data_IF_653735246617
#
_entry.id   IF_653735246617
#
_cell.length_a   1.000
_cell.length_b   1.000
_cell.length_c   1.000
_cell.angle_alpha   90.00
_cell.angle_beta   90.00
_cell.angle_gamma   90.00
#
_symmetry.space_group_name_H-M   'P 1'
#
loop_
_entity.id
_entity.type
_entity.pdbx_description
1 polymer ?
#
# COMPACT_ATOMS: atom_id res chain seq x y z
N UNK A 1 -38.75 -35.32 -45.41
CA UNK A 1 -38.27 -34.50 -45.16
C UNK A 1 -38.06 -33.70 -43.83
N UNK A 2 -37.00 -34.15 -42.90
CA UNK A 2 -36.48 -33.33 -42.07
C UNK A 2 -35.28 -32.78 -41.98
N UNK A 3 -35.32 -30.87 -41.70
CA UNK A 3 -34.54 -29.82 -41.87
C UNK A 3 -33.42 -30.27 -40.69
N UNK A 4 -32.56 -30.20 -40.43
CA UNK A 4 -31.77 -30.04 -39.20
C UNK A 4 -31.34 -29.00 -38.91
N UNK A 5 -31.30 -28.30 -37.96
CA UNK A 5 -31.16 -26.94 -37.36
C UNK A 5 -30.38 -27.32 -36.66
N UNK A 6 -28.68 -27.06 -37.12
CA UNK A 6 -27.50 -27.34 -36.77
C UNK A 6 -26.97 -25.83 -35.94
N UNK A 7 -27.51 -25.44 -34.51
CA UNK A 7 -26.54 -24.89 -33.68
C UNK A 7 -25.55 -24.28 -33.50
N UNK A 8 -24.64 -24.04 -34.12
CA UNK A 8 -23.45 -23.43 -34.00
C UNK A 8 -23.24 -22.51 -32.68
N UNK A 9 -22.66 -22.82 -31.49
CA UNK A 9 -22.64 -22.47 -30.21
C UNK A 9 -21.21 -22.01 -30.39
N UNK A 10 -20.85 -20.91 -30.92
CA UNK A 10 -20.34 -19.32 -30.42
C UNK A 10 -19.39 -19.37 -29.19
N UNK A 11 -18.83 -20.71 -28.31
CA UNK A 11 -17.93 -19.61 -27.52
C UNK A 11 -16.73 -18.76 -28.28
N UNK A 12 -17.32 -17.48 -27.14
CA UNK A 12 -16.56 -16.31 -27.12
C UNK A 12 -16.03 -16.42 -25.79
N UNK A 13 -14.30 -16.87 -26.13
CA UNK A 13 -13.44 -16.64 -25.09
C UNK A 13 -13.11 -15.47 -25.10
N UNK A 14 -13.53 -14.97 -23.71
CA UNK A 14 -13.01 -13.63 -23.42
C UNK A 14 -11.71 -13.86 -22.85
N UNK A 15 -10.30 -14.53 -24.07
CA UNK A 15 -8.86 -13.51 -23.44
C UNK A 15 -9.15 -12.64 -22.44
N UNK A 16 -9.11 -12.81 -21.13
CA UNK A 16 -8.80 -11.41 -20.39
C UNK A 16 -6.77 -11.35 -20.95
N UNK A 17 -6.13 -10.61 -21.94
CA UNK A 17 -5.58 -9.65 -22.03
C UNK A 17 -4.92 -9.40 -20.96
N UNK A 18 -4.57 -10.19 -20.10
CA UNK A 18 -3.66 -9.82 -18.98
C UNK A 18 -2.29 -9.14 -19.66
N UNK A 19 -1.74 -8.53 -19.28
CA UNK A 19 -0.49 -7.42 -20.33
C UNK A 19 0.52 -7.97 -19.58
N UNK A 20 1.06 -9.14 -20.07
CA UNK A 20 1.94 -9.69 -19.65
C UNK A 20 3.07 -9.56 -20.15
N UNK A 21 4.39 -9.01 -19.44
CA UNK A 21 5.92 -8.63 -19.78
C UNK A 21 6.37 -9.67 -21.10
N UNK A 22 6.61 -9.15 -22.20
CA UNK A 22 6.75 -9.72 -23.53
C UNK A 22 8.13 -10.27 -23.67
N UNK A 23 9.31 -9.34 -23.32
CA UNK A 23 10.46 -9.43 -23.51
C UNK A 23 11.16 -8.74 -22.88
N UNK A 24 13.07 -8.56 -22.72
CA UNK A 24 13.33 -7.68 -21.53
C UNK A 24 13.33 -6.48 -22.25
N UNK A 25 13.14 -5.87 -23.01
CA UNK A 25 12.93 -4.34 -23.69
C UNK A 25 11.33 -3.77 -22.61
N UNK A 26 10.48 -4.55 -23.05
CA UNK A 26 9.16 -4.36 -21.70
C UNK A 26 9.42 -4.50 -20.32
N UNK A 27 10.19 -5.34 -20.10
CA UNK A 27 10.65 -5.78 -18.50
C UNK A 27 11.32 -4.29 -18.46
N UNK A 28 12.44 -4.09 -18.95
CA UNK A 28 13.11 -2.55 -18.54
C UNK A 28 12.45 -1.41 -18.45
N UNK A 29 11.54 -1.02 -19.27
CA UNK A 29 10.30 -0.26 -19.47
C UNK A 29 9.64 -0.36 -18.28
N UNK A 30 8.72 -1.21 -18.07
CA UNK A 30 7.66 -1.56 -16.92
C UNK A 30 8.17 -1.73 -15.54
N UNK A 31 10.00 -1.81 -15.97
CA UNK A 31 10.22 -1.92 -14.33
C UNK A 31 10.83 -0.69 -13.73
N UNK A 32 10.54 0.58 -14.73
CA UNK A 32 11.57 2.27 -14.82
C UNK A 32 10.18 2.95 -14.26
N UNK A 33 8.71 2.24 -14.80
CA UNK A 33 7.50 2.80 -14.81
C UNK A 33 7.59 2.24 -13.10
N UNK A 34 7.71 1.50 -12.39
CA UNK A 34 6.99 0.55 -11.01
C UNK A 34 8.27 1.97 -10.46
N UNK A 35 9.28 1.67 -11.03
CA UNK A 35 10.58 2.44 -10.09
C UNK A 35 9.85 4.25 -9.70
N UNK A 36 9.59 4.66 -10.84
CA UNK A 36 9.12 6.26 -10.49
C UNK A 36 7.67 5.97 -10.18
N UNK A 37 6.94 5.20 -10.06
CA UNK A 37 5.56 5.50 -9.31
C UNK A 37 5.98 4.86 -7.84
N UNK A 38 6.26 4.09 -7.27
CA UNK A 38 7.21 3.74 -5.93
C UNK A 38 7.86 4.99 -5.49
N UNK A 39 8.59 5.62 -6.24
CA UNK A 39 9.05 7.05 -5.72
C UNK A 39 8.17 8.20 -5.76
N UNK A 40 7.10 8.37 -6.51
CA UNK A 40 6.61 9.31 -6.08
C UNK A 40 5.30 8.70 -5.07
N UNK A 41 5.22 7.57 -4.72
CA UNK A 41 4.02 7.09 -3.62
C UNK A 41 2.82 6.77 -4.16
N UNK A 42 2.54 6.44 -5.58
CA UNK A 42 1.29 6.19 -6.40
C UNK A 42 1.41 4.80 -6.39
N UNK A 43 1.43 3.96 -5.26
CA UNK A 43 1.37 2.69 -5.38
C UNK A 43 0.13 2.00 -6.20
N UNK A 44 -1.06 3.29 -6.57
CA UNK A 44 -2.26 2.19 -6.99
C UNK A 44 -2.06 2.22 -8.29
N UNK A 45 -1.33 2.66 -9.37
CA UNK A 45 -0.64 2.77 -10.40
C UNK A 45 1.09 1.59 -10.31
N UNK A 46 1.55 1.49 -9.58
CA UNK A 46 2.87 0.59 -9.44
C UNK A 46 2.42 -0.68 -9.58
N UNK A 47 1.31 -0.93 -8.48
CA UNK A 47 0.31 -2.58 -8.54
C UNK A 47 0.71 -3.41 -9.30
N UNK A 48 -0.44 -2.98 -10.49
CA UNK A 48 -0.95 -3.83 -11.73
C UNK A 48 0.78 -4.12 -12.34
N UNK A 49 1.58 -3.19 -12.74
CA UNK A 49 2.77 -3.09 -13.21
C UNK A 49 4.03 -3.97 -12.61
N UNK A 50 3.93 -4.15 -11.04
CA UNK A 50 4.75 -4.76 -10.47
C UNK A 50 4.23 -6.25 -10.39
N UNK A 51 3.14 -6.49 -10.61
CA UNK A 51 2.53 -8.09 -10.71
C UNK A 51 2.89 -8.57 -11.95
N UNK A 52 2.80 -7.90 -12.94
CA UNK A 52 3.55 -8.61 -14.06
C UNK A 52 4.97 -8.41 -14.67
N UNK A 53 5.83 -7.86 -13.63
CA UNK A 53 7.06 -7.63 -13.18
C UNK A 53 7.73 -9.40 -12.55
N UNK A 54 6.46 -9.54 -11.92
CA UNK A 54 6.85 -10.48 -10.78
C UNK A 54 6.37 -11.68 -11.31
N UNK A 55 5.60 -11.97 -12.17
CA UNK A 55 4.71 -12.89 -13.19
C UNK A 55 6.07 -13.55 -13.90
N UNK A 56 6.55 -12.38 -14.50
CA UNK A 56 7.87 -12.36 -15.77
C UNK A 56 9.20 -13.22 -14.73
N UNK A 57 9.73 -12.72 -13.58
CA UNK A 57 11.04 -13.44 -13.19
C UNK A 57 10.27 -13.42 -11.62
N UNK A 58 9.62 -14.14 -10.62
CA UNK A 58 9.57 -14.59 -9.47
C UNK A 58 10.40 -15.04 -8.35
N UNK A 59 11.83 -14.90 -8.92
CA UNK A 59 12.55 -15.22 -8.55
C UNK A 59 13.58 -14.21 -8.15
N UNK A 60 13.25 -13.05 -8.39
CA UNK A 60 13.91 -11.69 -8.55
C UNK A 60 13.66 -10.84 -7.24
N UNK A 61 14.64 -10.86 -6.17
CA UNK A 61 14.20 -10.25 -5.05
C UNK A 61 14.12 -8.73 -5.06
N UNK A 62 14.37 -8.40 -6.37
CA UNK A 62 14.18 -6.39 -6.39
C UNK A 62 12.47 -6.55 -6.61
N UNK A 63 12.48 -7.39 -7.61
CA UNK A 63 11.10 -7.68 -8.18
C UNK A 63 9.97 -7.79 -7.57
N UNK A 64 9.74 -8.69 -6.13
CA UNK A 64 9.43 -9.06 -5.00
C UNK A 64 9.00 -8.09 -4.30
N UNK A 65 9.93 -7.13 -4.05
CA UNK A 65 10.39 -5.74 -2.68
C UNK A 65 9.00 -4.95 -3.85
N UNK A 66 9.45 -4.63 -5.28
CA UNK A 66 8.82 -3.72 -5.89
C UNK A 66 7.37 -3.86 -5.33
N UNK A 67 7.20 -5.22 -5.47
CA UNK A 67 5.28 -6.06 -5.59
C UNK A 67 4.52 -5.78 -4.17
N UNK A 68 5.86 -6.26 -3.07
CA UNK A 68 5.66 -6.14 -2.01
C UNK A 68 5.22 -4.91 -1.59
N UNK A 69 6.26 -3.69 -1.78
CA UNK A 69 6.09 -2.08 -1.55
C UNK A 69 4.60 -1.65 -1.91
N UNK A 70 4.28 -2.16 -3.39
CA UNK A 70 2.97 -1.83 -3.81
C UNK A 70 1.83 -2.08 -3.61
N UNK A 71 1.57 -4.04 -2.18
CA UNK A 71 0.53 -3.80 -2.09
C UNK A 71 0.45 -3.31 -0.66
N UNK A 72 1.55 -2.80 -0.17
CA UNK A 72 1.53 -1.92 1.23
C UNK A 72 0.84 -0.63 1.72
N UNK A 73 0.76 0.12 0.21
CA UNK A 73 1.00 1.45 -0.14
C UNK A 73 -0.69 1.09 -0.86
N UNK A 74 -0.68 0.25 -1.84
CA UNK A 74 -2.52 0.25 -2.75
C UNK A 74 -3.39 -0.12 -1.94
N UNK A 75 -2.90 -1.73 -0.94
CA UNK A 75 -4.08 -3.16 -0.82
C UNK A 75 -4.62 -2.56 0.81
N UNK A 76 -5.79 -2.18 1.06
CA UNK A 76 -6.78 -1.87 2.44
C UNK A 76 -6.29 -3.48 3.70
N UNK A 77 -5.94 -4.32 2.72
CA UNK A 77 -5.46 -5.73 3.34
C UNK A 77 -4.04 -5.82 3.50
N UNK A 78 -2.83 -4.95 3.84
CA UNK A 78 -1.70 -4.73 3.62
C UNK A 78 -1.15 -6.26 3.80
N UNK A 79 -1.73 -7.00 4.48
CA UNK A 79 -1.35 -8.82 4.93
C UNK A 79 -0.68 -9.16 3.75
N UNK A 80 -1.30 -9.04 2.41
CA UNK A 80 -0.74 -9.46 1.19
C UNK A 80 0.91 -9.27 0.85
N UNK A 81 1.54 -8.14 1.41
CA UNK A 81 2.56 -7.50 0.84
C UNK A 81 3.72 -8.30 2.16
N UNK A 82 3.11 -9.12 2.97
CA UNK A 82 3.99 -9.92 4.14
C UNK A 82 4.59 -10.82 3.17
N UNK A 83 3.75 -11.87 2.42
CA UNK A 83 4.58 -12.84 1.53
C UNK A 83 5.73 -12.32 0.83
N UNK A 84 5.40 -11.36 -0.05
CA UNK A 84 6.40 -10.64 -0.97
C UNK A 84 7.56 -10.02 -0.76
N UNK A 85 7.45 -9.56 0.59
CA UNK A 85 8.59 -8.52 1.54
C UNK A 85 9.09 -9.43 1.86
N UNK A 86 9.13 -10.95 2.43
CA UNK A 86 9.53 -11.96 3.36
C UNK A 86 10.27 -12.25 2.08
N UNK A 87 9.93 -12.85 1.07
CA UNK A 87 10.85 -13.29 -0.43
C UNK A 87 11.88 -12.41 -0.65
N UNK A 88 11.42 -11.17 -0.52
CA UNK A 88 12.37 -9.99 -0.94
C UNK A 88 13.75 -9.99 0.30
N UNK A 89 13.09 -10.07 1.47
CA UNK A 89 14.65 -9.77 2.25
C UNK A 89 15.32 -10.83 2.26
N UNK A 90 15.52 -12.21 1.54
CA UNK A 90 16.05 -13.71 1.84
C UNK A 90 16.83 -12.97 1.05
N UNK A 91 17.46 -12.28 -0.03
CA UNK A 91 18.23 -11.07 -1.06
C UNK A 91 18.73 -10.15 -1.00
N UNK A 92 18.76 -9.47 0.31
CA UNK A 92 19.07 -7.94 0.41
C UNK A 92 20.66 -7.69 0.25
N UNK A 93 21.03 -6.81 -0.41
CA UNK A 93 22.08 -6.23 -0.54
C UNK A 93 22.92 -4.98 -0.40
N UNK A 94 23.57 -4.62 0.64
CA UNK A 94 24.16 -3.42 1.06
C UNK A 94 24.73 -2.43 -0.98
N UNK A 95 24.99 -3.60 -1.55
CA UNK A 95 25.69 -3.26 -3.05
C UNK A 95 24.60 -2.68 -3.89
N UNK A 96 23.14 -2.55 -3.53
CA UNK A 96 22.25 -2.76 -4.26
C UNK A 96 22.17 -1.53 -5.15
N UNK A 97 21.89 -1.63 -6.24
CA UNK A 97 21.78 -0.28 -7.83
C UNK A 97 20.67 -0.05 -8.12
N UNK A 98 20.33 1.21 -7.27
CA UNK A 98 18.99 1.49 -7.51
C UNK A 98 18.59 1.82 -8.67
N UNK A 99 17.70 1.73 -9.54
CA UNK A 99 17.09 1.98 -11.06
C UNK A 99 17.76 1.61 -12.03
N UNK A 100 18.58 0.16 -11.19
CA UNK A 100 19.05 -0.76 -12.76
C UNK A 100 18.14 -1.97 -12.42
N UNK A 101 17.55 -2.28 -13.98
CA UNK A 101 16.06 -3.24 -14.06
C UNK A 101 16.97 -4.71 -14.39
N UNK A 102 18.86 -4.90 -14.10
CA UNK A 102 19.34 -5.56 -13.82
C UNK A 102 19.00 -6.47 -12.82
N UNK A 103 19.31 -5.12 -12.03
CA UNK A 103 19.15 -5.45 -10.36
C UNK A 103 18.67 -6.76 -9.56
N UNK A 104 19.12 -7.91 -8.79
CA UNK A 104 18.16 -8.90 -8.84
C UNK A 104 18.13 -9.10 -7.01
N UNK A 105 18.80 -8.41 -6.18
CA UNK A 105 18.78 -8.52 -4.69
C UNK A 105 17.81 -7.28 -4.57
N UNK A 106 17.52 -6.99 -3.28
CA UNK A 106 16.43 -6.42 -2.99
C UNK A 106 17.37 -5.29 -2.26
N UNK A 107 16.59 -3.62 -2.31
CA UNK A 107 16.93 -2.68 -1.15
C UNK A 107 17.14 -2.90 0.47
N UNK A 108 18.21 -2.30 0.84
CA UNK A 108 17.89 -2.44 2.50
C UNK A 108 16.31 -2.19 3.12
N UNK A 109 15.58 -1.06 2.46
CA UNK A 109 14.54 -0.43 3.07
C UNK A 109 13.80 -1.43 2.72
N UNK A 110 13.90 -2.75 2.49
CA UNK A 110 12.91 -4.10 2.38
C UNK A 110 12.44 -4.16 3.66
N UNK A 111 13.56 -4.85 4.49
CA UNK A 111 13.30 -4.65 5.87
C UNK A 111 12.36 -3.90 6.87
N UNK A 112 12.21 -2.24 6.32
CA UNK A 112 11.18 -1.24 6.80
C UNK A 112 9.94 -1.63 6.36
N UNK A 113 9.87 -1.70 5.31
CA UNK A 113 8.67 -1.99 4.53
C UNK A 113 8.16 -3.44 4.82
N UNK A 114 9.16 -3.78 5.46
CA UNK A 114 8.65 -5.95 5.85
C UNK A 114 7.80 -5.39 7.31
N UNK A 115 8.58 -4.85 8.04
CA UNK A 115 8.22 -4.17 9.58
C UNK A 115 6.91 -3.66 9.41
N UNK A 116 6.91 -2.50 8.66
CA UNK A 116 5.49 -1.97 8.33
C UNK A 116 4.28 -2.89 8.10
N UNK A 117 4.52 -3.88 7.08
CA UNK A 117 3.63 -5.00 7.04
C UNK A 117 3.18 -5.81 8.28
N UNK A 118 4.32 -6.31 8.64
CA UNK A 118 3.70 -6.88 10.19
C UNK A 118 3.43 -6.31 10.98
N UNK A 119 3.24 -5.11 11.60
CA UNK A 119 3.12 -4.03 12.71
C UNK A 119 1.37 -4.05 12.34
N UNK A 120 1.64 -3.39 10.64
CA UNK A 120 -0.42 -3.77 10.04
C UNK A 120 -1.05 -5.46 10.71
N UNK A 121 -0.06 -6.53 10.53
CA UNK A 121 -0.43 -7.64 11.03
C UNK A 121 -0.40 -8.06 12.05
N UNK A 122 -0.41 -7.09 12.75
CA UNK A 122 -0.60 -7.34 14.41
C UNK A 122 0.52 -8.41 14.83
N UNK A 123 1.63 -8.63 14.26
CA UNK A 123 2.72 -9.10 14.37
C UNK A 123 3.87 -8.59 14.93
N UNK A 124 3.86 -7.78 15.97
CA UNK A 124 4.68 -6.56 16.07
C UNK A 124 5.88 -6.99 16.86
N UNK A 125 6.21 -8.54 17.26
CA UNK A 125 7.45 -8.38 17.43
C UNK A 125 8.80 -8.99 16.06
N UNK A 126 8.10 -9.59 15.69
CA UNK A 126 8.38 -9.41 13.82
C UNK A 126 8.62 -8.02 13.55
N UNK A 127 7.78 -7.27 13.39
CA UNK A 127 8.28 -5.73 13.17
C UNK A 127 9.00 -5.08 13.88
N UNK A 128 9.00 -5.50 15.52
CA UNK A 128 10.47 -4.73 15.73
C UNK A 128 11.60 -5.28 15.23
N UNK A 129 11.68 -6.82 15.38
CA UNK A 129 12.67 -7.00 14.62
C UNK A 129 13.06 -6.61 13.33
N UNK A 130 12.06 -6.70 12.62
CA UNK A 130 12.73 -5.92 10.96
C UNK A 130 13.41 -4.57 11.11
N UNK A 131 12.49 -3.69 11.95
CA UNK A 131 12.81 -2.22 11.88
C UNK A 131 14.26 -2.21 12.25
N UNK A 132 14.89 -3.24 13.65
CA UNK A 132 16.06 -3.42 14.20
C UNK A 132 17.21 -3.93 12.78
N UNK A 133 16.84 -4.87 12.20
CA UNK A 133 17.62 -5.18 11.10
C UNK A 133 17.67 -4.12 9.77
N UNK A 134 17.18 -2.83 9.90
CA UNK A 134 16.45 -1.93 8.72
C UNK A 134 17.89 -0.79 9.37
N UNK A 135 17.81 -0.65 10.10
CA UNK A 135 18.91 -0.11 10.74
C UNK A 135 20.49 -0.48 10.36
N UNK A 136 21.04 -1.33 10.34
CA UNK A 136 21.66 -1.85 9.87
C UNK A 136 22.26 -1.11 8.23
N UNK A 137 21.50 -0.52 7.59
CA UNK A 137 21.36 0.01 6.53
C UNK A 137 21.31 1.18 6.32
N UNK A 138 20.66 2.10 7.47
CA UNK A 138 21.27 3.21 7.41
C UNK A 138 22.60 3.80 7.92
N UNK A 139 22.94 5.29 6.95
CA UNK A 139 23.97 6.05 7.26
C UNK A 139 23.65 6.89 8.78
N UNK A 140 25.40 6.40 9.21
CA UNK A 140 25.61 6.92 10.66
C UNK A 140 25.28 7.86 10.61
N UNK A 141 25.17 8.74 9.93
CA UNK A 141 24.56 10.64 9.71
C UNK A 141 23.21 10.93 9.58
N UNK A 142 22.66 9.88 8.44
CA UNK A 142 20.87 10.13 8.62
C UNK A 142 20.34 9.97 9.87
N UNK A 143 20.31 10.77 10.54
CA UNK A 143 19.84 11.20 12.18
C UNK A 143 18.48 11.01 12.06
N UNK A 144 17.66 11.34 10.83
CA UNK A 144 16.47 11.49 10.36
C UNK A 144 15.58 10.08 10.23
N UNK A 145 16.32 9.37 9.54
CA UNK A 145 15.72 8.12 9.06
C UNK A 145 16.38 7.35 10.58
N UNK A 146 17.36 7.54 11.23
CA UNK A 146 17.42 6.68 12.21
C UNK A 146 16.32 6.83 13.34
N UNK A 147 16.15 8.59 13.28
CA UNK A 147 15.17 8.66 14.50
C UNK A 147 13.52 8.49 14.22
N UNK A 148 13.40 8.32 12.94
CA UNK A 148 12.13 7.36 12.60
C UNK A 148 11.71 5.89 12.78
N UNK A 149 12.82 5.56 12.62
CA UNK A 149 12.98 4.14 12.70
C UNK A 149 12.60 3.84 13.75
N UNK A 150 13.53 4.67 15.05
CA UNK A 150 13.21 4.23 16.63
C UNK A 150 11.85 4.52 17.21
N UNK A 151 11.08 5.79 16.11
CA UNK A 151 9.93 6.03 16.85
C UNK A 151 8.59 5.01 16.39
N UNK A 152 9.12 3.99 15.30
CA UNK A 152 8.28 3.30 14.53
C UNK A 152 8.35 2.22 15.38
N UNK A 153 8.88 1.37 16.13
CA UNK A 153 10.13 0.96 17.16
C UNK A 153 9.19 0.92 18.02
N UNK A 154 9.11 2.31 19.31
CA UNK A 154 8.11 2.58 19.66
C UNK A 154 6.87 2.15 19.50
N UNK A 155 6.14 2.83 18.54
CA UNK A 155 4.90 2.24 17.98
C UNK A 155 4.43 1.19 18.25
N UNK A 156 5.46 -0.09 17.53
CA UNK A 156 5.34 -1.01 17.55
C UNK A 156 4.90 -1.76 19.10
N UNK A 157 6.03 -1.25 19.67
CA UNK A 157 5.93 -1.97 21.05
C UNK A 157 4.69 -1.36 22.07
N UNK A 158 4.07 -0.27 22.09
CA UNK A 158 3.19 0.40 22.51
C UNK A 158 1.84 -0.16 21.72
N UNK A 159 2.17 -0.79 20.56
CA UNK A 159 0.78 -1.19 20.10
C UNK A 159 0.41 -2.87 20.62
N UNK A 160 1.38 -3.19 21.22
CA UNK A 160 1.70 -4.72 21.46
C UNK A 160 1.14 -4.53 23.05
N UNK A 161 1.30 -3.51 23.95
CA UNK A 161 0.97 -3.53 25.44
C UNK A 161 -0.67 -2.84 25.18
N UNK A 162 -0.83 -2.02 24.23
CA UNK A 162 -2.35 -1.52 24.31
C UNK A 162 -3.82 -2.85 23.81
N UNK A 163 -2.85 -4.26 23.03
CA UNK A 163 -3.78 -4.85 22.71
C UNK A 163 -4.22 -5.71 23.40
N UNK A 164 -2.68 -5.71 24.79
CA UNK A 164 -3.02 -7.06 26.00
C UNK A 164 -3.95 -6.33 26.95
N UNK A 165 -4.23 -4.70 26.80
CA UNK A 165 -4.77 -4.23 27.49
C UNK A 165 -6.33 -3.79 27.32
N UNK A 166 -7.06 -4.32 25.99
CA UNK A 166 -8.53 -3.84 25.55
C UNK A 166 -8.96 -3.24 26.22
N UNK A 167 -9.16 -2.03 25.86
CA UNK A 167 -10.09 -0.54 26.48
C UNK A 167 -11.82 -1.34 26.09
N UNK A 168 -12.46 -1.44 26.96
CA UNK A 168 -13.92 -1.53 26.77
C UNK A 168 -15.01 -0.41 26.38
N UNK A 169 -14.60 0.06 24.89
CA UNK A 169 -14.86 1.13 24.10
C UNK A 169 -16.05 0.35 23.14
N UNK A 170 -17.20 0.55 22.80
CA UNK A 170 -18.00 0.65 21.79
C UNK A 170 -18.09 1.87 21.01
N UNK A 171 -17.55 1.35 19.36
CA UNK A 171 -17.55 2.59 18.67
C UNK A 171 -18.83 2.16 17.84
N UNK A 172 -19.68 3.49 17.63
CA UNK A 172 -20.64 3.44 16.80
C UNK A 172 -20.59 4.67 15.88
N UNK A 173 -21.49 3.94 14.90
CA UNK A 173 -21.73 5.38 13.28
C UNK A 173 -22.37 6.34 13.83
N UNK A 174 -22.49 7.20 13.46
CA UNK A 174 -23.36 8.30 13.63
C UNK A 174 -24.19 8.49 12.91
N UNK A 175 -24.14 7.54 11.68
CA UNK A 175 -25.23 7.76 10.86
C UNK A 175 -25.49 8.01 9.18
N UNK A 176 -25.48 7.72 8.66
CA UNK A 176 -24.89 8.42 7.10
C UNK A 176 -25.13 9.42 6.74
N UNK A 177 -25.93 10.65 7.88
CA UNK A 177 -25.99 12.14 7.83
C UNK A 177 -24.08 12.45 8.03
N UNK A 178 -23.39 11.97 8.75
CA UNK A 178 -22.21 12.68 9.30
C UNK A 178 -21.19 11.71 8.73
N UNK A 179 -21.78 10.31 8.84
CA UNK A 179 -20.92 8.86 8.31
C UNK A 179 -21.06 8.82 6.92
N UNK A 180 -20.42 9.37 5.98
CA UNK A 180 -21.18 8.85 4.38
C UNK A 180 -20.44 7.94 3.90
N UNK A 181 -20.72 7.58 2.32
CA UNK A 181 -20.05 6.96 2.21
C UNK A 181 -18.73 7.06 0.82
N UNK A 182 -18.70 8.21 1.40
CA UNK A 182 -17.45 9.03 0.97
C UNK A 182 -16.17 9.53 2.26
N UNK A 183 -14.87 9.42 1.82
CA UNK A 183 -13.86 9.83 3.05
C UNK A 183 -14.44 11.16 3.91
N UNK A 184 -14.42 10.64 4.77
CA UNK A 184 -14.77 11.86 6.31
C UNK A 184 -13.77 12.01 6.98
N UNK A 185 -13.08 13.09 7.80
CA UNK A 185 -11.81 13.11 8.40
C UNK A 185 -11.42 14.18 8.76
N UNK A 186 -11.08 14.71 9.84
CA UNK A 186 -10.69 15.63 11.28
C UNK A 186 -11.27 16.05 11.75
N UNK A 187 -12.39 15.21 12.09
CA UNK A 187 -13.57 15.90 12.89
C UNK A 187 -13.28 16.54 14.31
N UNK A 188 -13.39 17.70 14.74
CA UNK A 188 -13.33 18.43 15.79
C UNK A 188 -14.74 19.34 16.46
N UNK A 189 -14.54 18.53 17.59
CA UNK A 189 -16.34 18.94 18.52
C UNK A 189 -16.01 20.01 19.33
N UNK A 190 -16.65 21.14 19.17
CA UNK A 190 -16.62 22.50 19.67
C UNK A 190 -16.78 22.24 21.64
N UNK A 191 -15.96 23.11 22.41
CA UNK A 191 -16.19 23.24 23.76
C UNK A 191 -17.40 22.48 24.48
N UNK A 192 -18.54 22.82 23.87
CA UNK A 192 -19.67 22.64 24.53
C UNK A 192 -20.46 21.00 23.92
N UNK A 193 -20.00 20.58 22.83
CA UNK A 193 -20.31 19.29 22.98
C UNK A 193 -21.52 19.42 21.91
N UNK A 194 -21.56 20.97 21.79
CA UNK A 194 -22.78 20.73 20.52
C UNK A 194 -22.47 21.19 18.80
N UNK A 195 -21.55 21.11 18.12
CA UNK A 195 -21.25 21.87 17.24
C UNK A 195 -20.13 20.27 16.41
N UNK A 196 -19.93 19.35 15.21
CA UNK A 196 -19.48 18.98 14.92
C UNK A 196 -18.73 19.33 13.77
N UNK A 197 -17.72 19.72 13.43
CA UNK A 197 -17.14 20.61 12.32
C UNK A 197 -16.06 19.01 11.65
N UNK A 198 -16.30 18.87 10.82
CA UNK A 198 -15.24 17.58 9.80
C UNK A 198 -15.02 17.85 8.07
N UNK A 199 -14.00 17.57 7.89
CA UNK A 199 -13.87 17.66 6.21
C UNK A 199 -14.56 16.11 5.89
N UNK A 200 -15.28 16.15 4.56
CA UNK A 200 -15.33 15.32 3.67
C UNK A 200 -15.27 15.22 1.97
N UNK A 201 -15.30 14.13 1.22
CA UNK A 201 -15.46 14.20 0.19
C UNK A 201 -17.03 14.35 -0.50
N UNK A 202 -17.88 14.38 -0.19
CA UNK A 202 -19.56 14.03 -0.68
C UNK A 202 -19.31 15.13 -1.72
N UNK A 203 -20.63 14.48 -2.53
CA UNK A 203 -20.69 15.09 -3.51
C UNK A 203 -22.01 16.07 -3.45
N UNK A 204 -21.65 17.01 -4.37
CA UNK A 204 -22.82 18.08 -4.24
C UNK A 204 -22.72 19.42 -3.28
N UNK A 205 -21.71 19.48 -2.57
CA UNK A 205 -20.88 20.02 -2.02
C UNK A 205 -20.46 21.45 -2.53
N UNK A 206 -20.80 22.47 -2.08
CA UNK A 206 -20.23 23.97 -2.95
C UNK A 206 -18.79 25.06 -2.35
N UNK A 207 -18.11 25.13 -2.78
CA UNK A 207 -17.46 26.26 -2.32
C UNK A 207 -15.83 25.24 -1.86
N UNK A 208 -15.41 24.22 -2.05
CA UNK A 208 -14.23 23.93 -2.16
C UNK A 208 -12.81 23.71 -3.16
N UNK A 209 -12.23 23.59 -2.85
CA UNK A 209 -11.02 23.68 -3.39
C UNK A 209 -11.11 22.11 -4.83
N UNK A 210 -10.75 22.17 -5.77
CA UNK A 210 -10.55 20.84 -6.14
C UNK A 210 -8.99 20.43 -6.26
N UNK A 211 -9.14 18.89 -5.51
CA UNK A 211 -7.61 18.27 -5.47
C UNK A 211 -7.39 18.05 -6.66
N UNK A 212 -6.00 17.56 -6.94
CA UNK A 212 -5.24 16.72 -8.24
C UNK A 212 -6.44 15.68 -8.60
N UNK A 213 -6.74 15.10 -7.73
CA UNK A 213 -7.81 13.93 -8.29
C UNK A 213 -9.23 14.39 -8.57
N UNK A 214 -9.28 15.57 -8.64
CA UNK A 214 -10.81 16.06 -9.45
C UNK A 214 -11.86 16.04 -8.61
N UNK A 215 -11.76 15.84 -6.94
CA UNK A 215 -12.28 15.81 -5.94
C UNK A 215 -13.02 17.36 -5.26
N UNK A 216 -14.05 17.62 -4.70
CA UNK A 216 -13.98 18.12 -3.81
C UNK A 216 -13.35 17.85 -2.27
N UNK A 217 -12.94 19.02 -1.70
CA UNK A 217 -12.48 18.60 -0.46
C UNK A 217 -13.62 19.76 0.24
N UNK A 218 -14.16 19.56 1.40
CA UNK A 218 -15.12 20.63 1.96
C UNK A 218 -14.96 20.08 4.04
N UNK A 219 -15.43 21.47 4.24
CA UNK A 219 -15.26 21.62 5.89
C UNK A 219 -17.37 21.45 5.79
N UNK A 220 -17.25 20.76 6.73
CA UNK A 220 -19.14 20.71 7.61
C UNK A 220 -19.21 20.37 8.97
N UNK A 221 -20.19 22.08 8.93
CA UNK A 221 -20.81 22.11 10.49
C UNK A 221 -21.64 21.20 10.46
N UNK A 222 -21.38 20.73 11.38
CA UNK A 222 -23.50 19.90 11.99
C UNK A 222 -23.44 20.60 13.49
N UNK A 223 -24.93 21.22 13.52
CA UNK A 223 -25.19 21.64 14.85
C UNK A 223 -26.12 20.86 15.70
#
# INVERSE_FOLDING_TARGET
MRAGLSIVLSILFFCNLNAQVANEADFKKKFALVDGYLFDGDYIKALPISKELYNYDSTNANVAYMLGTSYLGADPDRKIAIRYLEQAVGNVSLMYKEGDYKEKTAPGITYYNLAKAYHFAYRFDDAISNFYNYRSFIDLEDAKTYNEVKRQIEYSENAKLLIEQPVNIKVQSLGPVINSQYEDYSPVISADGNTLIFTSRREGSTGGKLFYDGKYLKIFIFQ
#
